data_IF_912505553906
#
_entry.id   IF_912505553906
#
_cell.length_a   1.000
_cell.length_b   1.000
_cell.length_c   1.000
_cell.angle_alpha   90.00
_cell.angle_beta   90.00
_cell.angle_gamma   90.00
#
_symmetry.space_group_name_H-M   'P 1'
#
loop_
_entity.id
_entity.type
_entity.pdbx_description
1 polymer ?
#
# COMPACT_ATOMS: atom_id res chain seq x y z
N UNK A 1 -1.36 -7.23 21.07
CA UNK A 1 -1.65 -7.61 21.10
C UNK A 1 -1.38 -7.28 19.69
N UNK A 2 -1.38 -7.34 19.19
CA UNK A 2 -1.10 -7.63 17.91
C UNK A 2 -2.51 -6.79 17.49
N UNK A 3 -2.66 -5.72 17.66
CA UNK A 3 -3.59 -5.04 17.21
C UNK A 3 -3.43 -4.11 16.52
N UNK A 4 -2.53 -3.24 16.48
CA UNK A 4 -2.85 -2.08 15.50
C UNK A 4 -2.30 -2.71 14.47
N UNK A 5 -1.52 -3.47 14.23
CA UNK A 5 -1.43 -3.66 12.86
C UNK A 5 -2.92 -4.04 12.05
N UNK A 6 -3.92 -4.76 12.17
CA UNK A 6 -5.19 -4.85 11.98
C UNK A 6 -5.77 -3.62 11.56
N UNK A 7 -5.84 -2.59 12.74
CA UNK A 7 -6.38 -1.22 12.90
C UNK A 7 -5.85 -0.42 11.78
N UNK A 8 -4.91 -0.28 11.53
CA UNK A 8 -4.42 0.73 10.56
C UNK A 8 -4.60 -0.06 9.34
N UNK A 9 -4.57 -1.27 9.14
CA UNK A 9 -4.79 -1.89 7.69
C UNK A 9 -6.31 -1.47 7.27
N UNK A 10 -7.42 -1.38 8.69
CA UNK A 10 -8.52 -0.92 8.38
C UNK A 10 -8.95 0.45 8.17
N UNK A 11 -8.04 1.36 8.76
CA UNK A 11 -8.38 2.26 8.78
C UNK A 11 -7.87 3.05 7.07
N UNK A 12 -6.96 2.35 6.53
CA UNK A 12 -6.38 2.27 5.44
C UNK A 12 -7.42 2.03 4.18
N UNK A 13 -7.92 0.99 4.42
CA UNK A 13 -8.79 0.24 3.57
C UNK A 13 -10.05 0.97 3.27
N UNK A 14 -10.47 1.83 4.74
CA UNK A 14 -11.34 2.95 4.20
C UNK A 14 -10.78 3.99 3.42
N UNK A 15 -9.62 4.54 3.32
CA UNK A 15 -9.16 5.70 2.87
C UNK A 15 -9.32 5.10 1.02
N UNK A 16 -8.73 3.67 0.76
CA UNK A 16 -8.63 3.27 -0.39
C UNK A 16 -10.24 3.17 -0.99
N UNK A 17 -11.40 3.78 -0.04
CA UNK A 17 -12.55 3.55 -0.57
C UNK A 17 -13.01 4.28 -0.71
N UNK A 18 -12.88 5.31 -0.45
CA UNK A 18 -13.16 6.58 -0.62
C UNK A 18 -13.20 7.23 -2.57
N UNK A 19 -14.01 7.85 -2.12
CA UNK A 19 -14.87 8.55 -3.65
C UNK A 19 -13.39 8.90 -4.80
N UNK A 20 -12.73 9.43 -4.22
CA UNK A 20 -11.85 9.94 -5.44
C UNK A 20 -11.05 8.93 -5.99
N UNK A 21 -10.92 7.52 -5.26
CA UNK A 21 -10.80 6.98 -5.51
C UNK A 21 -11.18 5.21 -6.15
N UNK A 22 -12.51 6.02 -6.34
CA UNK A 22 -13.10 5.13 -6.79
C UNK A 22 -13.08 3.86 -8.51
N UNK A 23 -12.31 4.74 -9.13
CA UNK A 23 -11.22 4.25 -10.25
C UNK A 23 -10.41 3.05 -9.91
N UNK A 24 -9.85 2.92 -8.89
CA UNK A 24 -8.95 2.07 -8.57
C UNK A 24 -9.18 0.86 -7.79
N UNK A 25 -9.39 -0.05 -8.20
CA UNK A 25 -9.72 -1.48 -7.51
C UNK A 25 -8.70 -2.05 -6.78
N UNK A 26 -8.74 -2.23 -5.48
CA UNK A 26 -7.88 -2.80 -4.05
C UNK A 26 -8.15 -4.24 -4.05
N UNK A 27 -7.31 -4.85 -4.01
CA UNK A 27 -7.82 -6.06 -3.29
C UNK A 27 -6.85 -6.40 -1.89
N UNK A 28 -7.51 -6.75 -0.67
CA UNK A 28 -6.60 -7.11 0.66
C UNK A 28 -6.21 -8.21 0.78
N UNK A 29 -4.75 -8.15 1.80
CA UNK A 29 -4.28 -9.29 2.01
C UNK A 29 -3.94 -10.11 0.80
N UNK A 30 -3.14 -9.76 -0.26
CA UNK A 30 -2.80 -10.63 -1.43
C UNK A 30 -1.79 -11.18 -1.18
N UNK A 31 -1.73 -12.53 -1.38
CA UNK A 31 -0.18 -13.79 -1.64
C UNK A 31 0.19 -13.41 -2.76
N UNK A 32 1.33 -12.97 -3.26
CA UNK A 32 1.93 -12.51 -4.21
C UNK A 32 3.57 -12.92 -4.27
N UNK A 33 3.88 -14.19 -5.20
CA UNK A 33 5.65 -14.23 -4.55
C UNK A 33 5.80 -15.06 -3.74
N UNK A 34 5.34 -15.62 -2.58
CA UNK A 34 5.39 -15.98 -1.51
C UNK A 34 5.30 -15.24 -0.52
N UNK A 35 4.96 -13.77 -0.85
CA UNK A 35 5.28 -12.73 0.18
C UNK A 35 3.54 -11.91 0.40
N UNK A 36 3.05 -11.52 1.43
CA UNK A 36 1.50 -10.90 1.58
C UNK A 36 1.89 -9.60 1.86
N UNK A 37 0.85 -9.03 0.84
CA UNK A 37 0.87 -7.64 0.76
C UNK A 37 -0.24 -7.06 1.34
N UNK A 38 -0.62 -5.67 1.57
CA UNK A 38 -1.93 -5.62 2.31
C UNK A 38 -2.88 -4.97 1.66
N UNK A 39 -2.74 -4.43 0.43
CA UNK A 39 -3.26 -3.79 -0.68
C UNK A 39 -2.36 -3.66 -1.96
N UNK A 40 -3.60 -4.43 -3.28
CA UNK A 40 -2.69 -4.65 -4.14
C UNK A 40 -4.02 -3.74 -5.07
N UNK A 41 -3.43 -3.32 -6.07
CA UNK A 41 -4.26 -2.93 -7.65
C UNK A 41 -3.05 -2.96 -8.68
N UNK A 42 -3.81 -4.32 -9.33
CA UNK A 42 -3.39 -4.68 -10.39
C UNK A 42 -3.22 -4.01 -11.77
N UNK A 43 -4.03 -3.39 -11.74
CA UNK A 43 -4.25 -2.50 -13.18
C UNK A 43 -3.43 -1.55 -13.11
N UNK A 44 -2.74 -0.85 -12.14
CA UNK A 44 -1.92 0.00 -12.01
C UNK A 44 -1.12 0.07 -11.47
N UNK A 45 -0.47 -1.55 -11.24
CA UNK A 45 1.35 -2.23 -10.79
C UNK A 45 1.18 -1.35 -9.00
N UNK A 46 0.36 -1.63 -8.17
CA UNK A 46 0.40 -0.76 -7.62
C UNK A 46 0.31 -1.56 -6.11
N UNK A 47 1.13 -1.37 -5.25
CA UNK A 47 0.43 -1.84 -3.92
C UNK A 47 0.84 -0.66 -2.62
N UNK A 48 -0.10 -0.73 -1.92
CA UNK A 48 -0.25 0.05 -0.53
C UNK A 48 -0.40 -1.01 0.78
N UNK A 49 0.76 -0.08 1.48
CA UNK A 49 0.59 -1.00 2.88
C UNK A 49 1.03 0.05 3.98
N UNK A 50 0.37 -0.04 5.08
CA UNK A 50 0.48 0.12 6.35
C UNK A 50 1.77 -0.12 7.07
N UNK A 51 2.44 1.38 7.24
CA UNK A 51 3.94 0.82 8.22
C UNK A 51 3.83 0.61 9.71
N UNK A 52 4.05 0.19 10.66
CA UNK A 52 3.83 0.16 11.49
C UNK A 52 5.17 0.11 12.17
N UNK A 53 4.97 0.25 13.95
CA UNK A 53 6.77 0.14 14.07
C UNK A 53 7.18 -1.07 14.11
N UNK A 54 6.77 -1.85 14.10
CA UNK A 54 7.37 -3.15 14.21
C UNK A 54 8.13 -3.76 13.15
N UNK A 55 8.82 -3.47 12.38
CA UNK A 55 9.58 -3.34 11.10
C UNK A 55 10.78 -3.83 11.59
N UNK A 56 11.10 -5.14 11.81
CA UNK A 56 11.91 -5.46 12.62
C UNK A 56 13.32 -5.70 11.39
N UNK A 57 12.84 -6.37 10.70
CA UNK A 57 14.28 -7.23 9.78
C UNK A 57 14.05 -6.38 8.38
N UNK A 58 15.18 -5.08 8.82
CA UNK A 58 15.11 -4.36 7.17
C UNK A 58 15.41 -5.26 5.99
N UNK A 59 16.40 -6.07 6.23
CA UNK A 59 17.23 -6.36 4.98
C UNK A 59 16.21 -7.31 4.63
N UNK A 60 15.26 -8.24 5.06
CA UNK A 60 14.40 -8.57 4.58
C UNK A 60 13.37 -7.91 4.23
N UNK A 61 12.67 -6.72 4.38
CA UNK A 61 11.77 -6.33 3.83
C UNK A 61 12.13 -5.38 2.59
N UNK A 62 13.78 -5.20 2.87
CA UNK A 62 14.62 -4.91 1.19
C UNK A 62 14.76 -5.54 0.63
N UNK A 63 14.43 -6.78 0.19
CA UNK A 63 14.61 -8.13 -0.51
C UNK A 63 13.32 -8.30 -1.42
N UNK A 64 12.23 -7.89 -0.20
CA UNK A 64 10.52 -8.43 -0.49
C UNK A 64 10.66 -6.96 -1.54
N UNK A 65 10.88 -5.98 -1.14
CA UNK A 65 10.69 -4.53 -1.88
C UNK A 65 11.41 -4.86 -3.54
N UNK A 66 12.42 -5.11 -3.01
CA UNK A 66 13.28 -5.11 -4.49
C UNK A 66 12.60 -6.29 -5.42
N UNK A 67 12.28 -7.42 -5.09
CA UNK A 67 11.37 -8.35 -6.13
C UNK A 67 10.03 -7.88 -6.31
N UNK A 68 9.13 -7.19 -5.32
CA UNK A 68 7.89 -6.33 -5.92
C UNK A 68 8.55 -5.45 -7.28
N UNK A 69 9.56 -4.83 -6.93
CA UNK A 69 9.87 -3.61 -8.19
C UNK A 69 9.77 -4.57 -9.31
N UNK A 70 10.88 -5.47 -9.31
CA UNK A 70 11.15 -6.59 -10.18
C UNK A 70 9.98 -6.84 -10.87
N UNK A 71 8.72 -7.10 -10.54
CA UNK A 71 7.50 -7.27 -11.22
C UNK A 71 6.93 -6.48 -11.32
N UNK A 72 7.59 -5.20 -11.74
CA UNK A 72 7.07 -4.16 -11.76
C UNK A 72 5.33 -3.34 -11.20
N UNK A 73 6.02 -3.81 -9.95
CA UNK A 73 5.04 -3.27 -9.07
C UNK A 73 5.68 -2.01 -7.97
N UNK A 74 4.72 -0.99 -7.90
CA UNK A 74 5.21 -0.07 -6.67
C UNK A 74 4.43 0.23 -5.60
N UNK A 75 5.54 0.41 -4.29
CA UNK A 75 5.30 0.09 -3.05
C UNK A 75 4.78 1.08 -2.41
N UNK A 76 4.27 1.89 -2.28
CA UNK A 76 3.42 3.22 -1.08
C UNK A 76 3.59 2.45 0.20
N UNK A 77 4.21 2.67 0.93
CA UNK A 77 4.18 2.40 2.27
C UNK A 77 3.94 3.62 3.25
N UNK A 78 2.83 3.60 3.94
CA UNK A 78 2.67 4.95 4.82
C UNK A 78 2.31 5.07 6.09
N UNK A 79 3.50 5.54 6.96
CA UNK A 79 3.02 5.38 8.51
C UNK A 79 1.55 5.33 8.78
N UNK A 80 1.89 4.76 9.65
CA UNK A 80 0.23 4.63 10.86
C UNK A 80 -0.16 5.91 10.92
N UNK A 81 0.67 6.72 11.81
CA UNK A 81 0.36 8.17 12.04
C UNK A 81 -0.37 8.87 10.90
N UNK A 82 0.57 8.62 9.72
CA UNK A 82 -0.09 9.65 8.89
C UNK A 82 -1.87 8.86 8.43
N UNK A 83 -1.71 7.95 8.22
CA UNK A 83 -2.69 7.02 7.88
C UNK A 83 -4.20 7.65 8.82
N UNK A 84 -3.44 7.73 10.35
CA UNK A 84 -4.47 8.41 11.09
C UNK A 84 -4.85 9.61 10.59
N UNK A 85 -3.91 10.84 10.45
CA UNK A 85 -4.27 11.80 11.31
C UNK A 85 -3.61 12.67 9.52
N UNK A 86 -3.51 12.11 8.43
CA UNK A 86 -2.87 12.48 6.85
C UNK A 86 -3.80 11.88 6.42
N UNK A 87 -4.77 11.34 6.63
CA UNK A 87 -5.76 10.34 5.17
C UNK A 87 -5.91 11.23 3.44
N UNK A 88 -5.88 12.79 4.09
CA UNK A 88 -5.57 13.04 2.50
C UNK A 88 -4.68 13.34 1.82
N UNK A 89 -3.31 13.35 2.34
CA UNK A 89 -2.56 13.12 2.01
C UNK A 89 -2.01 11.72 1.47
N UNK A 90 -2.49 10.85 2.44
CA UNK A 90 -2.44 9.74 1.36
C UNK A 90 -3.33 9.21 0.54
N UNK A 91 -4.35 9.68 0.22
CA UNK A 91 -5.48 9.96 -0.89
C UNK A 91 -4.19 10.48 -1.89
N UNK A 92 -4.11 11.71 -1.74
CA UNK A 92 -3.53 12.12 -3.06
C UNK A 92 -2.04 12.14 -3.32
N UNK A 93 -1.31 10.86 -2.97
CA UNK A 93 -0.48 9.74 -2.73
C UNK A 93 -0.55 8.95 -3.63
N UNK A 94 -1.63 8.29 -2.83
CA UNK A 94 -2.11 7.66 -3.64
C UNK A 94 -2.49 7.75 -5.10
N UNK A 95 -2.89 8.68 -5.60
CA UNK A 95 -3.87 9.01 -6.77
C UNK A 95 -2.61 9.29 -7.59
N UNK A 96 -1.30 9.98 -7.18
CA UNK A 96 -0.57 10.33 -8.19
C UNK A 96 0.38 9.22 -8.44
N UNK A 97 0.22 8.46 -7.40
CA UNK A 97 1.19 7.07 -7.93
C UNK A 97 0.13 6.70 -9.09
N UNK A 98 -1.14 6.25 -8.94
CA UNK A 98 -1.29 5.50 -9.84
C UNK A 98 -1.76 6.56 -11.55
N UNK A 99 -1.87 7.38 -11.39
CA UNK A 99 -1.83 8.34 -13.04
C UNK A 99 -0.23 8.30 -13.12
N UNK A 100 0.80 8.13 -12.46
CA UNK A 100 1.61 8.34 -12.77
C UNK A 100 1.87 7.01 -13.84
N UNK A 101 1.77 5.70 -13.40
CA UNK A 101 1.59 4.08 -13.68
C UNK A 101 1.15 4.28 -15.16
N UNK A 102 -0.03 4.72 -15.11
CA UNK A 102 -1.11 5.20 -16.27
C UNK A 102 -0.31 5.80 -17.07
N UNK A 103 0.49 6.97 -17.12
CA UNK A 103 0.93 7.41 -17.94
C UNK A 103 2.13 6.99 -18.37
N UNK A 104 2.52 5.82 -18.14
CA UNK A 104 4.28 5.77 -18.50
C UNK A 104 4.19 4.84 -19.56
N UNK A 105 3.21 4.30 -20.15
CA UNK A 105 3.19 3.33 -21.07
C UNK A 105 3.98 3.18 -21.98
#
# INVERSE_FOLDING_TARGET
MRHEPVLYERRLWKLLRHRRLAGLKFRRQFVIGGYIVDFICFRHRLIVEADGPQHEDRAEDAARDEWLKAQGFRVLRFPNQQIENRGEQVITAIIAAADERLTKD
#
